data_IF_005560227452
#
_entry.id   IF_005560227452
#
_cell.length_a   1.000
_cell.length_b   1.000
_cell.length_c   1.000
_cell.angle_alpha   90.00
_cell.angle_beta   90.00
_cell.angle_gamma   90.00
#
_symmetry.space_group_name_H-M   'P 1'
#
loop_
_entity.id
_entity.type
_entity.pdbx_description
1 polymer ?
#
# COMPACT_ATOMS: atom_id res chain seq x y z
N UNK A 1 -12.20 -11.83 -1.54
CA UNK A 1 -13.09 -10.82 -1.66
C UNK A 1 -13.99 -10.75 -0.24
N UNK A 2 -13.97 -10.03 0.57
CA UNK A 2 -15.01 -10.41 1.71
C UNK A 2 -16.18 -9.05 1.48
N UNK A 3 -17.38 -9.51 1.40
CA UNK A 3 -18.76 -8.65 1.36
C UNK A 3 -19.43 -8.32 2.98
N UNK A 4 -19.05 -7.82 2.89
CA UNK A 4 -19.85 -7.14 4.63
C UNK A 4 -21.16 -6.60 4.58
N UNK A 5 -21.41 -6.61 3.33
CA UNK A 5 -22.58 -5.35 3.10
C UNK A 5 -23.20 -5.34 1.81
N UNK A 6 -24.47 -4.74 1.59
CA UNK A 6 -24.96 -4.43 0.21
C UNK A 6 -25.15 -2.83 -0.28
N UNK A 7 -24.05 -1.87 0.55
CA UNK A 7 -24.12 -0.77 0.25
C UNK A 7 -22.88 -0.61 -1.13
N UNK A 8 -22.98 0.69 -1.59
CA UNK A 8 -21.61 0.83 -2.39
C UNK A 8 -20.60 0.60 -1.97
N UNK A 9 -20.51 0.75 -0.79
CA UNK A 9 -18.41 0.32 -0.76
C UNK A 9 -18.72 -0.30 0.44
N UNK A 10 -19.38 -1.20 0.75
CA UNK A 10 -19.60 -2.19 1.60
C UNK A 10 -18.72 -3.35 1.52
N UNK A 11 -18.02 -3.75 0.27
CA UNK A 11 -17.49 -4.68 -0.37
C UNK A 11 -15.42 -4.45 -0.17
N UNK A 12 -14.68 -5.54 0.10
CA UNK A 12 -13.27 -5.16 -0.35
C UNK A 12 -12.87 -3.96 -1.03
N UNK A 13 -13.36 -4.49 -2.56
CA UNK A 13 -12.82 -4.24 -3.96
C UNK A 13 -13.92 -2.91 -3.57
N UNK A 14 -15.19 -2.45 -3.41
CA UNK A 14 -15.78 -1.08 -3.61
C UNK A 14 -15.05 0.08 -2.28
N UNK A 15 -14.60 -0.47 -1.53
CA UNK A 15 -13.94 -0.18 -0.11
C UNK A 15 -12.45 0.71 -0.31
N UNK A 16 -11.63 -0.34 -1.21
CA UNK A 16 -10.08 -0.01 -1.72
C UNK A 16 -10.09 1.13 -3.26
N UNK A 17 -11.21 1.25 -4.28
CA UNK A 17 -11.49 1.97 -4.95
C UNK A 17 -11.81 3.64 -4.65
N UNK A 18 -13.25 2.90 -3.38
CA UNK A 18 -13.37 4.73 -2.76
C UNK A 18 -12.03 5.31 -2.19
N UNK A 19 -11.28 4.57 -1.42
CA UNK A 19 -10.34 5.21 -0.93
C UNK A 19 -9.18 5.13 -1.39
N UNK A 20 -8.86 4.71 -2.94
CA UNK A 20 -7.95 4.88 -3.58
C UNK A 20 -8.37 6.47 -4.46
N UNK A 21 -9.84 6.65 -4.69
CA UNK A 21 -10.48 7.89 -5.33
C UNK A 21 -10.05 9.29 -4.62
N UNK A 22 -10.96 8.91 -3.46
CA UNK A 22 -10.82 9.93 -2.41
C UNK A 22 -9.21 10.32 -1.65
N UNK A 23 -8.32 9.48 -1.08
CA UNK A 23 -7.36 10.00 -0.68
C UNK A 23 -6.11 10.67 -2.10
N UNK A 24 -5.70 10.10 -3.46
CA UNK A 24 -5.80 10.71 -4.29
C UNK A 24 -5.72 11.80 -4.36
N UNK A 25 -7.05 12.54 -4.87
CA UNK A 25 -7.91 13.08 -4.70
C UNK A 25 -7.62 14.46 -3.34
N UNK A 26 -7.95 13.98 -2.29
CA UNK A 26 -7.38 14.92 -1.28
C UNK A 26 -6.05 15.24 -0.87
N UNK A 27 -5.05 14.30 -1.56
CA UNK A 27 -3.28 14.71 -1.72
C UNK A 27 -3.17 15.54 -2.79
N UNK A 28 -4.13 16.12 -3.76
CA UNK A 28 -3.77 16.96 -4.77
C UNK A 28 -3.93 16.08 -5.92
N UNK A 29 -3.71 14.65 -6.53
CA UNK A 29 -3.74 14.50 -7.70
C UNK A 29 -4.89 15.02 -8.36
N UNK A 30 -4.41 14.59 -9.83
CA UNK A 30 -5.19 15.95 -10.68
C UNK A 30 -6.80 14.91 -11.21
N UNK A 31 -7.61 15.21 -11.10
CA UNK A 31 -8.74 14.48 -11.96
C UNK A 31 -8.17 13.49 -13.02
N UNK A 32 -7.96 13.70 -14.03
CA UNK A 32 -7.75 13.43 -15.15
C UNK A 32 -6.35 11.99 -15.47
N UNK A 33 -5.75 12.60 -13.94
CA UNK A 33 -4.44 11.27 -13.66
C UNK A 33 -5.13 9.94 -13.18
N UNK A 34 -6.17 10.61 -11.92
CA UNK A 34 -7.06 9.28 -11.19
C UNK A 34 -7.89 8.92 -12.31
N UNK A 35 -8.77 9.11 -13.23
CA UNK A 35 -9.96 8.98 -13.99
C UNK A 35 -8.83 7.94 -15.11
N UNK A 36 -7.90 8.37 -15.33
CA UNK A 36 -6.82 7.23 -16.53
C UNK A 36 -6.23 5.93 -15.41
N UNK A 37 -5.67 6.43 -14.27
CA UNK A 37 -5.76 5.04 -13.73
C UNK A 37 -6.65 4.00 -12.99
N UNK A 38 -7.82 4.43 -12.86
CA UNK A 38 -9.37 3.86 -13.12
C UNK A 38 -9.20 3.06 -14.08
N UNK A 39 -9.78 3.91 -15.21
CA UNK A 39 -9.81 3.32 -16.58
C UNK A 39 -8.53 1.99 -16.99
N UNK A 40 -7.62 2.04 -16.90
CA UNK A 40 -6.19 1.21 -16.68
C UNK A 40 -6.59 -0.46 -15.72
N UNK A 41 -7.12 -0.13 -14.63
CA UNK A 41 -7.23 -1.07 -13.63
C UNK A 41 -8.98 -1.67 -13.71
N UNK A 42 -9.69 -0.91 -14.95
CA UNK A 42 -10.72 -1.82 -15.27
C UNK A 42 -10.64 -3.15 -15.41
N UNK A 43 -9.93 -3.58 -16.50
CA UNK A 43 -9.95 -5.18 -16.42
C UNK A 43 -9.02 -5.84 -15.57
N UNK A 44 -8.55 -5.50 -14.53
CA UNK A 44 -8.39 -6.02 -13.25
C UNK A 44 -9.42 -6.45 -12.41
N UNK A 45 -10.11 -5.87 -12.55
CA UNK A 45 -11.41 -5.81 -11.49
C UNK A 45 -12.54 -6.33 -12.20
N UNK A 46 -12.43 -6.05 -13.16
CA UNK A 46 -14.27 -6.14 -13.93
C UNK A 46 -14.04 -7.50 -14.76
N UNK A 47 -13.70 -8.64 -13.78
CA UNK A 47 -13.63 -10.04 -14.49
C UNK A 47 -14.91 -10.61 -14.83
N UNK A 48 -15.94 -10.24 -14.66
CA UNK A 48 -17.41 -10.27 -14.98
C UNK A 48 -18.65 -9.17 -14.48
N UNK A 49 -19.99 -9.73 -14.47
CA UNK A 49 -21.06 -8.84 -14.61
C UNK A 49 -21.09 -8.28 -13.17
N UNK A 50 -21.30 -9.27 -12.13
CA UNK A 50 -21.35 -8.75 -10.74
C UNK A 50 -20.03 -7.75 -9.87
N UNK A 51 -18.62 -8.51 -10.48
CA UNK A 51 -17.64 -7.24 -10.06
C UNK A 51 -17.76 -6.35 -10.92
N UNK A 52 -18.08 -6.15 -12.16
CA UNK A 52 -18.28 -5.04 -13.22
C UNK A 52 -19.24 -4.05 -12.43
N UNK A 53 -20.30 -4.18 -11.83
CA UNK A 53 -21.05 -3.69 -10.99
C UNK A 53 -20.39 -2.74 -9.69
N UNK A 54 -19.95 -3.83 -9.49
CA UNK A 54 -19.42 -3.23 -7.64
C UNK A 54 -18.48 -1.98 -8.41
N UNK A 55 -17.32 -2.79 -9.06
CA UNK A 55 -16.40 -1.56 -9.20
C UNK A 55 -17.21 -0.54 -9.95
N UNK A 56 -18.11 -0.50 -11.40
CA UNK A 56 -18.37 0.88 -11.97
C UNK A 56 -19.30 1.86 -10.63
N UNK A 57 -19.93 1.16 -9.60
CA UNK A 57 -20.47 1.67 -9.01
C UNK A 57 -19.84 2.55 -7.92
N UNK A 58 -18.84 1.92 -7.40
CA UNK A 58 -17.96 2.31 -6.44
C UNK A 58 -17.54 3.45 -7.31
N UNK A 59 -16.77 3.50 -8.07
CA UNK A 59 -16.26 4.58 -8.83
C UNK A 59 -17.09 6.21 -9.29
N UNK A 60 -17.81 5.84 -9.64
CA UNK A 60 -18.81 6.96 -10.14
C UNK A 60 -19.29 7.73 -8.56
N UNK A 61 -19.55 6.67 -7.27
CA UNK A 61 -19.99 6.98 -6.00
C UNK A 61 -19.07 7.96 -5.65
N UNK A 62 -17.65 7.59 -5.88
CA UNK A 62 -16.33 8.09 -5.35
C UNK A 62 -15.97 9.43 -6.02
N UNK A 63 -16.15 9.54 -7.28
CA UNK A 63 -16.20 10.71 -8.18
C UNK A 63 -17.08 12.05 -7.58
N UNK A 64 -18.75 10.94 -7.39
CA UNK A 64 -19.63 11.91 -7.21
C UNK A 64 -19.03 12.70 -5.88
N UNK A 65 -18.27 11.92 -4.81
CA UNK A 65 -18.07 12.33 -3.55
C UNK A 65 -17.41 13.58 -3.41
N UNK A 66 -16.36 13.28 -5.04
CA UNK A 66 -15.07 14.53 -4.75
C UNK A 66 -15.66 15.68 -5.65
N UNK A 67 -17.05 15.77 -5.93
CA UNK A 67 -17.51 16.62 -6.94
C UNK A 67 -17.08 16.74 -8.51
N UNK A 68 -16.38 15.79 -9.41
CA UNK A 68 -15.99 15.42 -10.25
C UNK A 68 -16.13 14.03 -10.72
N UNK A 69 -17.56 13.57 -11.02
CA UNK A 69 -18.00 12.93 -12.17
C UNK A 69 -18.28 13.24 -13.43
N UNK A 70 -17.38 12.46 -14.33
CA UNK A 70 -17.47 12.96 -15.53
C UNK A 70 -18.82 12.14 -15.95
N UNK A 71 -19.24 12.88 -17.43
CA UNK A 71 -20.48 11.95 -18.02
C UNK A 71 -20.71 11.00 -18.21
N UNK A 72 -19.57 10.45 -19.20
CA UNK A 72 -19.28 9.46 -19.50
C UNK A 72 -19.38 7.92 -18.95
N UNK A 73 -18.63 8.61 -17.77
CA UNK A 73 -18.77 7.42 -16.21
C UNK A 73 -19.88 7.24 -15.79
N UNK A 74 -20.65 8.88 -15.66
CA UNK A 74 -22.09 8.63 -15.15
C UNK A 74 -22.92 7.74 -16.18
N UNK A 75 -22.98 8.12 -17.39
CA UNK A 75 -24.01 7.21 -18.49
C UNK A 75 -23.61 5.54 -18.43
N UNK A 76 -22.22 5.25 -18.28
CA UNK A 76 -21.90 4.08 -18.30
C UNK A 76 -22.51 3.17 -17.02
N UNK A 77 -22.25 3.81 -15.86
CA UNK A 77 -23.23 3.59 -14.57
C UNK A 77 -24.99 3.53 -14.30
N UNK A 78 -25.38 4.59 -15.04
CA UNK A 78 -26.66 5.03 -14.82
C UNK A 78 -26.76 3.19 -16.15
N UNK A 79 -26.52 2.52 -17.14
CA UNK A 79 -26.48 1.53 -17.96
C UNK A 79 -26.52 0.42 -17.16
N UNK A 80 -25.14 0.50 -16.46
CA UNK A 80 -25.35 -0.68 -15.42
C UNK A 80 -25.81 -1.34 -14.28
N UNK A 81 -27.08 0.35 -13.27
CA UNK A 81 -27.72 0.37 -12.55
C UNK A 81 -29.12 -0.25 -13.26
N UNK A 82 -29.52 0.26 -14.35
CA UNK A 82 -30.38 -0.14 -15.04
C UNK A 82 -31.11 -2.17 -15.76
N UNK A 83 -29.60 -2.53 -15.41
CA UNK A 83 -29.72 -3.68 -15.64
C UNK A 83 -30.44 -4.87 -14.43
N UNK A 84 -30.43 -4.06 -13.56
CA UNK A 84 -30.25 -4.52 -11.80
C UNK A 84 -29.25 -5.06 -11.16
N UNK A 85 -29.43 -5.28 -10.01
CA UNK A 85 -28.32 -5.55 -9.05
C UNK A 85 -28.11 -7.32 -9.67
N UNK A 86 -27.12 -7.54 -9.49
CA UNK A 86 -26.97 -9.04 -10.34
C UNK A 86 -27.00 -9.79 -9.07
N UNK A 87 -27.80 -11.14 -9.97
CA UNK A 87 -28.29 -12.60 -8.85
C UNK A 87 -27.72 -12.70 -7.96
N UNK A 88 -26.41 -13.00 -8.20
CA UNK A 88 -25.19 -13.18 -7.14
C UNK A 88 -25.64 -12.65 -5.98
N UNK A 89 -25.45 -11.37 -5.12
CA UNK A 89 -26.43 -11.73 -3.91
C UNK A 89 -26.85 -12.39 -3.60
N UNK A 90 -28.04 -12.78 -3.87
CA UNK A 90 -28.78 -13.95 -3.66
C UNK A 90 -28.09 -15.48 -3.02
N UNK A 91 -26.49 -15.48 -3.24
CA UNK A 91 -25.69 -16.22 -3.23
C UNK A 91 -25.33 -15.97 -1.41
N UNK A 92 -25.07 -14.36 -0.99
CA UNK A 92 -24.62 -14.21 0.27
C UNK A 92 -25.83 -14.27 1.07
N UNK A 93 -26.97 -13.20 0.69
CA UNK A 93 -27.89 -13.31 1.77
C UNK A 93 -29.42 -13.56 0.80
N UNK A 94 -30.21 -13.72 0.92
CA UNK A 94 -31.88 -14.15 0.76
C UNK A 94 -32.64 -12.96 0.55
N UNK A 95 -31.91 -11.60 1.38
CA UNK A 95 -32.22 -10.53 1.07
C UNK A 95 -31.20 -9.48 0.27
N UNK A 96 -30.25 -9.87 0.32
CA UNK A 96 -29.42 -8.89 -0.71
C UNK A 96 -29.40 -8.50 -1.72
N UNK A 97 -30.21 -9.23 -2.37
CA UNK A 97 -30.31 -8.96 -4.00
C UNK A 97 -31.23 -7.46 -3.76
N UNK A 98 -32.41 -7.60 -3.39
CA UNK A 98 -33.54 -7.10 -3.00
C UNK A 98 -33.06 -5.47 -2.40
N UNK A 99 -32.13 -5.57 -1.35
CA UNK A 99 -31.35 -4.47 -0.21
C UNK A 99 -30.45 -3.65 -1.31
N UNK A 100 -29.50 -4.77 -1.95
CA UNK A 100 -28.67 -4.12 -2.90
C UNK A 100 -29.41 -3.34 -4.90
N UNK A 101 -30.44 -3.66 -5.10
CA UNK A 101 -31.15 -3.00 -6.03
C UNK A 101 -31.42 -1.56 -5.17
N UNK A 102 -31.88 -1.74 -4.32
CA UNK A 102 -31.88 -0.11 -3.12
C UNK A 102 -31.45 0.28 -2.85
N UNK A 103 -30.07 -0.19 -2.79
CA UNK A 103 -29.20 0.79 -2.88
C UNK A 103 -28.27 1.14 -4.27
N UNK A 104 -28.33 0.36 -5.32
CA UNK A 104 -28.18 1.29 -6.42
C UNK A 104 -29.36 2.46 -6.84
N UNK A 105 -30.22 2.15 -6.65
CA UNK A 105 -31.88 2.37 -7.34
C UNK A 105 -31.22 4.24 -6.25
N UNK A 106 -31.04 4.41 -4.94
CA UNK A 106 -30.80 5.37 -4.34
C UNK A 106 -29.46 6.55 -5.14
N UNK A 107 -28.52 5.44 -5.44
CA UNK A 107 -27.59 5.84 -6.35
C UNK A 107 -27.36 6.45 -7.71
N UNK A 108 -28.37 5.56 -8.22
CA UNK A 108 -29.13 6.45 -9.67
C UNK A 108 -29.75 7.51 -9.41
N UNK A 109 -30.60 8.30 -8.56
CA UNK A 109 -31.03 9.55 -8.15
C UNK A 109 -29.71 9.86 -7.61
N UNK A 110 -29.03 9.81 -6.84
CA UNK A 110 -27.76 11.14 -6.26
C UNK A 110 -26.68 11.29 -7.32
N UNK A 111 -26.33 10.25 -8.73
CA UNK A 111 -25.51 10.65 -9.56
C UNK A 111 -26.67 11.58 -10.53
N UNK A 112 -27.59 11.72 -10.50
CA UNK A 112 -28.07 12.65 -11.10
C UNK A 112 -28.17 13.86 -11.35
N UNK A 113 -27.91 14.67 -9.56
CA UNK A 113 -27.62 15.71 -9.02
C UNK A 113 -26.58 15.74 -8.65
N UNK A 114 -25.69 16.98 -8.71
CA UNK A 114 -24.52 17.95 -8.10
C UNK A 114 -24.14 17.34 -6.93
N UNK A 115 -23.19 17.05 -6.22
CA UNK A 115 -22.83 16.74 -5.20
C UNK A 115 -23.07 18.31 -4.13
N UNK A 116 -23.77 18.42 -3.44
CA UNK A 116 -23.94 19.69 -2.54
C UNK A 116 -22.91 19.64 -1.62
N UNK A 117 -22.02 19.60 -1.75
CA UNK A 117 -20.98 19.00 -0.21
C UNK A 117 -19.51 18.11 -1.00
N UNK A 118 -19.09 18.63 -1.97
CA UNK A 118 -17.97 17.36 -2.12
C UNK A 118 -17.09 17.62 -1.19
N UNK A 119 -16.21 16.68 -1.21
CA UNK A 119 -14.77 16.66 -0.51
C UNK A 119 -13.76 17.66 -1.26
N UNK A 120 -13.11 17.83 -0.31
CA UNK A 120 -11.98 19.18 -0.99
C UNK A 120 -10.28 18.68 -0.57
N UNK A 121 -9.52 19.17 -1.14
CA UNK A 121 -7.97 18.75 -1.53
C UNK A 121 -8.10 19.42 -0.06
N UNK A 122 -7.52 18.41 0.28
CA UNK A 122 -7.41 19.18 1.77
C UNK A 122 -5.49 20.18 1.52
N UNK A 123 -5.21 20.70 2.48
CA UNK A 123 -4.36 21.87 2.15
C UNK A 123 -3.21 21.08 2.77
N UNK A 124 -2.03 20.52 1.99
CA UNK A 124 -0.58 20.65 2.31
C UNK A 124 -0.26 21.04 3.62
N UNK A 125 -0.13 20.34 4.73
CA UNK A 125 0.49 20.80 5.39
C UNK A 125 2.68 20.87 5.20
N UNK A 126 2.77 21.78 5.42
CA UNK A 126 4.02 21.65 5.54
C UNK A 126 5.17 20.50 4.83
N UNK A 127 5.75 20.62 3.66
CA UNK A 127 6.55 19.41 2.85
C UNK A 127 7.34 19.30 3.83
N UNK A 128 7.27 17.95 4.46
CA UNK A 128 8.55 17.46 5.30
C UNK A 128 9.34 17.26 4.26
N UNK A 129 10.47 17.02 4.42
CA UNK A 129 11.56 16.56 3.65
C UNK A 129 12.16 14.90 4.35
N UNK A 130 12.28 13.80 3.74
CA UNK A 130 12.75 12.46 4.19
C UNK A 130 13.95 12.75 4.97
N UNK A 131 14.05 12.04 5.96
CA UNK A 131 15.11 11.57 6.66
C UNK A 131 16.31 11.46 5.97
N UNK A 132 15.89 10.37 4.89
CA UNK A 132 16.72 8.78 3.85
C UNK A 132 16.14 8.91 2.27
N UNK A 133 17.23 9.15 1.79
CA UNK A 133 16.78 8.19 0.45
C UNK A 133 16.60 6.80 -0.03
N UNK A 134 15.92 6.64 -1.26
CA UNK A 134 16.12 5.15 -1.97
C UNK A 134 16.94 4.91 -1.95
N UNK A 135 17.98 4.19 -1.38
CA UNK A 135 19.27 3.53 -1.37
C UNK A 135 20.54 3.77 -0.59
N UNK A 136 19.85 4.54 0.38
CA UNK A 136 21.23 4.74 1.66
C UNK A 136 20.98 3.90 2.11
N UNK A 137 22.43 3.63 2.72
CA UNK A 137 22.94 2.36 3.84
C UNK A 137 22.86 2.95 4.72
N UNK A 138 22.41 2.19 5.49
CA UNK A 138 22.38 2.25 6.93
C UNK A 138 23.28 1.33 8.39
N UNK A 139 23.94 2.43 8.99
CA UNK A 139 24.44 1.23 10.16
C UNK A 139 23.44 1.54 11.09
N UNK A 140 22.87 0.42 12.14
CA UNK A 140 22.03 0.65 13.14
C UNK A 140 22.87 0.11 14.29
N UNK A 141 22.67 0.83 15.38
CA UNK A 141 23.85 0.65 16.41
C UNK A 141 22.59 0.59 17.24
N UNK A 142 22.86 -0.65 17.92
CA UNK A 142 22.35 -1.05 19.59
C UNK A 142 23.14 -1.31 20.49
N UNK A 143 22.90 -1.75 21.47
CA UNK A 143 23.20 -1.82 22.99
C UNK A 143 24.48 -1.99 22.89
N UNK A 144 25.06 -3.16 21.83
CA UNK A 144 26.10 -3.87 22.24
C UNK A 144 26.49 -4.04 20.66
N UNK A 145 26.13 -4.18 19.78
CA UNK A 145 26.28 -4.24 18.43
C UNK A 145 25.80 -3.46 17.72
N UNK A 146 26.50 -3.58 16.04
CA UNK A 146 25.31 -2.93 15.48
C UNK A 146 25.60 -4.10 13.74
N UNK A 147 23.83 -3.33 13.39
CA UNK A 147 23.87 -4.16 12.31
C UNK A 147 23.34 -3.32 10.53
N UNK A 148 23.03 -3.94 10.04
CA UNK A 148 22.67 -2.85 8.25
C UNK A 148 21.86 -3.16 7.65
N UNK A 149 21.05 -1.99 7.44
CA UNK A 149 19.86 -2.39 6.32
C UNK A 149 20.04 -1.17 5.42
N UNK A 150 19.25 -1.20 4.63
CA UNK A 150 19.15 0.00 3.43
C UNK A 150 17.68 0.26 2.83
N UNK A 151 17.47 1.54 2.86
CA UNK A 151 16.31 2.00 2.88
C UNK A 151 15.94 1.59 0.98
N UNK A 152 15.39 0.33 1.41
CA UNK A 152 14.36 -0.13 -0.24
C UNK A 152 13.44 1.02 -1.01
N UNK A 153 12.54 1.33 -0.41
CA UNK A 153 11.68 2.58 -0.50
C UNK A 153 11.34 3.51 0.00
N UNK A 154 11.00 4.68 -0.32
CA UNK A 154 9.90 5.92 0.50
C UNK A 154 8.98 6.74 -0.29
N UNK A 155 8.03 6.20 0.47
CA UNK A 155 6.74 6.35 -0.13
C UNK A 155 6.00 7.78 0.36
N UNK A 156 6.35 8.73 -0.09
CA UNK A 156 6.15 10.28 0.07
C UNK A 156 4.65 10.79 -0.54
N UNK A 157 3.72 10.98 0.21
CA UNK A 157 2.76 12.38 -0.27
C UNK A 157 2.63 13.36 0.21
N UNK A 158 1.79 14.31 0.04
CA UNK A 158 1.88 15.92 0.59
C UNK A 158 1.25 15.81 2.51
N UNK A 159 1.61 14.37 2.77
CA UNK A 159 0.94 14.22 3.95
C UNK A 159 1.72 13.25 5.14
N UNK A 160 1.99 12.28 4.28
CA UNK A 160 2.71 11.60 4.83
C UNK A 160 3.79 10.56 4.18
N UNK A 161 5.06 10.51 4.99
CA UNK A 161 6.42 9.71 4.21
C UNK A 161 6.63 8.48 5.31
N UNK A 162 6.92 7.72 4.56
CA UNK A 162 6.63 6.21 4.96
C UNK A 162 8.36 5.59 4.45
N UNK A 163 8.82 4.78 5.33
CA UNK A 163 9.82 4.34 4.56
C UNK A 163 9.84 3.05 4.73
N UNK A 164 10.61 1.98 4.06
CA UNK A 164 10.63 0.89 3.94
C UNK A 164 12.39 0.47 3.90
N UNK A 165 12.33 -0.09 4.92
CA UNK A 165 14.17 -0.21 5.83
C UNK A 165 14.30 -1.83 5.26
N UNK A 166 14.85 -2.24 4.43
CA UNK A 166 15.09 -3.80 3.67
C UNK A 166 16.65 -3.98 4.63
N UNK A 167 16.20 -5.44 5.67
CA UNK A 167 17.27 -5.93 6.71
C UNK A 167 18.07 -6.53 6.46
N UNK A 168 19.32 -6.46 6.45
CA UNK A 168 20.52 -7.61 6.24
C UNK A 168 20.68 -8.61 7.57
N UNK A 169 21.50 -9.65 7.33
CA UNK A 169 22.18 -10.76 8.31
C UNK A 169 23.08 -10.23 8.99
N UNK A 170 23.66 -9.12 8.78
CA UNK A 170 25.08 -8.64 9.30
C UNK A 170 24.39 -7.72 10.49
N UNK A 171 24.89 -8.78 12.05
CA UNK A 171 25.09 -8.14 12.90
C UNK A 171 26.71 -8.72 13.65
N UNK A 172 27.24 -7.65 14.13
CA UNK A 172 28.15 -7.35 14.62
C UNK A 172 29.01 -6.44 15.92
N UNK A 173 29.74 -6.71 16.64
CA UNK A 173 30.25 -5.56 17.53
C UNK A 173 30.53 -3.91 17.10
N UNK A 174 31.39 -4.38 15.66
CA UNK A 174 31.70 -2.61 15.35
C UNK A 174 31.00 -2.52 14.26
N UNK A 175 30.88 -1.38 14.16
CA UNK A 175 30.44 -0.72 12.73
C UNK A 175 30.44 -1.29 11.40
N UNK A 176 29.34 -1.62 10.45
CA UNK A 176 29.45 -1.80 9.45
C UNK A 176 30.75 -0.71 8.27
N UNK A 177 31.11 -1.80 7.70
CA UNK A 177 31.43 -0.82 6.30
C UNK A 177 30.53 -2.16 5.06
N UNK A 178 30.62 -0.89 4.00
CA UNK A 178 29.80 -0.63 2.67
C UNK A 178 30.37 -2.24 1.83
N UNK A 179 31.66 -2.57 2.43
CA UNK A 179 31.64 -3.55 1.74
C UNK A 179 31.53 -5.07 2.55
N UNK A 180 31.59 -4.63 4.07
CA UNK A 180 30.58 -6.33 4.93
C UNK A 180 28.95 -5.70 4.57
N UNK A 181 28.47 -4.61 4.36
CA UNK A 181 26.78 -5.07 3.78
C UNK A 181 26.89 -5.23 2.58
N UNK A 182 27.80 -5.33 1.45
CA UNK A 182 27.66 -5.31 0.19
C UNK A 182 27.25 -6.89 0.16
N UNK A 183 28.55 -7.63 0.91
CA UNK A 183 28.99 -9.03 1.33
C UNK A 183 27.58 -10.04 2.12
N UNK A 184 27.23 -8.96 2.86
CA UNK A 184 25.79 -9.84 4.10
C UNK A 184 25.06 -10.25 2.80
N UNK A 185 23.86 -10.94 3.71
CA UNK A 185 23.18 -11.36 3.06
C UNK A 185 21.37 -10.61 3.38
N UNK A 186 20.29 -10.73 2.63
CA UNK A 186 19.33 -9.91 2.45
C UNK A 186 18.87 -11.11 3.87
N UNK A 187 18.09 -10.24 4.94
CA UNK A 187 17.05 -10.84 5.91
C UNK A 187 15.83 -11.16 4.68
N UNK A 188 15.66 -12.62 4.44
CA UNK A 188 14.09 -12.87 3.88
C UNK A 188 13.71 -14.52 4.54
N UNK A 189 12.34 -14.15 4.56
CA UNK A 189 11.43 -15.44 5.18
C UNK A 189 10.70 -15.87 4.25
N UNK A 190 10.46 -17.09 3.79
CA UNK A 190 9.84 -17.97 3.65
C UNK A 190 8.25 -18.54 4.54
N UNK A 191 7.00 -18.11 3.94
CA UNK A 191 6.21 -18.42 4.37
C UNK A 191 5.74 -19.88 4.13
N UNK A 192 4.41 -20.68 4.82
CA UNK A 192 3.86 -21.94 4.25
C UNK A 192 2.84 -21.51 3.14
N UNK A 193 3.66 -20.99 2.28
CA UNK A 193 2.32 -20.62 0.90
C UNK A 193 3.22 -20.77 -0.39
N UNK A 194 4.44 -20.89 0.20
CA UNK A 194 5.69 -20.93 -1.14
C UNK A 194 6.02 -19.43 -1.28
N UNK A 195 5.12 -18.10 -0.80
CA UNK A 195 6.07 -17.21 -1.28
C UNK A 195 7.46 -16.62 -0.19
N UNK A 196 7.79 -15.89 -1.23
CA UNK A 196 9.16 -15.75 -0.31
C UNK A 196 8.77 -14.28 0.16
N UNK A 197 9.40 -14.29 1.28
CA UNK A 197 9.03 -13.03 2.43
C UNK A 197 10.14 -12.35 2.68
N UNK A 198 10.67 -10.78 1.92
CA UNK A 198 11.39 -9.58 2.68
C UNK A 198 11.16 -9.31 3.57
N UNK A 199 12.08 -9.27 4.48
CA UNK A 199 11.72 -8.82 5.80
C UNK A 199 12.45 -6.97 6.06
N UNK A 200 11.45 -6.62 5.21
CA UNK A 200 11.80 -5.21 5.92
C UNK A 200 10.65 -4.52 6.76
N UNK A 201 11.26 -3.32 7.20
CA UNK A 201 10.60 -2.89 8.72
C UNK A 201 10.11 -1.62 8.13
N UNK A 202 8.63 -1.35 8.16
CA UNK A 202 7.86 0.16 7.81
C UNK A 202 7.69 1.10 8.87
N UNK A 203 8.33 2.42 8.32
CA UNK A 203 8.47 3.10 9.57
C UNK A 203 7.31 4.29 8.77
N UNK A 204 6.79 5.09 10.04
CA UNK A 204 6.24 6.63 9.23
C UNK A 204 7.73 7.48 9.21
N UNK A 205 7.33 8.74 9.20
CA UNK A 205 8.56 9.64 9.26
C UNK A 205 8.67 9.76 10.88
N UNK A 206 7.63 9.89 11.48
CA UNK A 206 7.68 10.20 13.08
C UNK A 206 8.33 9.54 13.90
N UNK A 207 8.12 8.15 13.28
CA UNK A 207 9.09 7.25 14.44
C UNK A 207 9.81 6.38 14.15
N UNK A 208 10.57 6.85 12.76
CA UNK A 208 11.48 6.76 12.46
C UNK A 208 12.16 8.00 13.23
N UNK A 209 11.98 8.82 13.06
CA UNK A 209 12.53 10.20 13.54
C UNK A 209 12.91 10.32 14.87
N UNK A 210 12.37 9.40 15.67
CA UNK A 210 12.71 8.64 16.99
C UNK A 210 14.15 8.05 16.99
N UNK A 211 14.36 7.56 15.92
CA UNK A 211 15.49 6.51 15.84
C UNK A 211 16.97 7.34 15.19
N UNK A 212 16.90 8.20 14.89
CA UNK A 212 17.71 9.14 14.16
C UNK A 212 19.32 9.17 14.71
N UNK A 213 19.31 8.73 16.31
CA UNK A 213 20.72 9.16 16.77
C UNK A 213 21.38 7.64 17.02
N UNK A 214 20.69 6.07 16.43
CA UNK A 214 20.83 5.13 16.07
C UNK A 214 20.97 4.78 14.77
N UNK A 215 20.70 5.70 13.69
CA UNK A 215 20.92 5.22 12.45
C UNK A 215 22.17 5.93 12.03
N UNK A 216 22.84 5.75 11.04
CA UNK A 216 24.32 6.57 10.51
C UNK A 216 23.80 5.57 8.94
N UNK A 217 24.30 6.97 7.85
CA UNK A 217 24.32 6.59 6.67
C UNK A 217 25.74 6.23 6.58
N UNK A 218 25.94 4.90 6.02
CA UNK A 218 27.58 4.34 5.68
C UNK A 218 27.95 4.73 4.44
N UNK A 219 26.63 5.20 3.38
CA UNK A 219 26.99 4.77 1.70
C UNK A 219 25.67 4.67 1.39
N UNK A 220 25.72 4.85 -0.08
CA UNK A 220 24.57 4.75 -0.79
C UNK A 220 24.87 3.54 -2.29
N UNK A 221 23.63 2.68 -2.37
CA UNK A 221 23.18 2.02 -3.54
C UNK A 221 22.98 2.39 -4.64
N UNK A 222 22.55 2.28 -5.75
CA UNK A 222 21.63 1.98 -6.64
C UNK A 222 20.69 0.63 -6.78
N UNK A 223 19.59 0.51 -6.38
CA UNK A 223 18.89 -0.81 -6.49
C UNK A 223 17.86 -0.81 -7.44
N UNK A 224 18.13 -2.25 -8.24
CA UNK A 224 17.36 -2.54 -9.04
C UNK A 224 16.02 -2.47 -8.79
N UNK A 225 14.65 -2.46 -10.10
CA UNK A 225 13.70 -2.40 -9.51
C UNK A 225 13.00 -3.83 -9.17
N UNK A 226 13.22 -4.08 -7.94
CA UNK A 226 13.14 -5.00 -7.59
C UNK A 226 11.38 -5.02 -6.08
N UNK A 227 11.04 -5.99 -6.00
CA UNK A 227 10.04 -5.89 -5.34
C UNK A 227 10.05 -6.30 -4.24
N UNK A 228 10.77 -6.09 -3.72
CA UNK A 228 10.80 -6.28 -2.10
C UNK A 228 9.27 -6.30 -1.38
N UNK A 229 9.18 -7.01 -0.91
CA UNK A 229 7.90 -7.29 -0.33
C UNK A 229 7.22 -6.85 1.21
N UNK A 230 6.65 -6.09 1.61
CA UNK A 230 6.35 -5.13 2.52
C UNK A 230 5.71 -5.85 3.58
N UNK A 231 6.12 -6.19 4.55
CA UNK A 231 5.20 -6.98 5.13
C UNK A 231 4.96 -6.82 7.10
N UNK A 232 5.76 -6.28 7.46
CA UNK A 232 5.97 -5.68 9.40
C UNK A 232 5.61 -4.43 9.25
N UNK A 233 4.95 -3.42 9.94
CA UNK A 233 4.93 -2.40 10.33
C UNK A 233 5.82 -2.61 11.70
N UNK A 234 7.10 -1.47 11.82
CA UNK A 234 8.00 -1.62 12.77
C UNK A 234 7.80 -0.28 13.09
N UNK A 235 8.09 0.06 14.78
CA UNK A 235 8.20 0.96 15.41
C UNK A 235 9.11 1.65 16.00
N UNK A 236 10.15 0.50 16.25
CA UNK A 236 10.88 0.47 17.49
C UNK A 236 12.08 -0.05 16.98
N UNK A 237 13.25 0.69 17.61
CA UNK A 237 14.63 -0.52 17.47
C UNK A 237 14.22 -1.57 17.72
N UNK A 238 13.99 -2.38 18.72
CA UNK A 238 13.72 -3.74 18.87
C UNK A 238 13.01 -4.79 17.58
N UNK A 239 12.27 -4.08 16.63
CA UNK A 239 11.89 -4.02 15.46
C UNK A 239 12.93 -4.66 14.63
N UNK A 240 13.68 -3.75 14.58
CA UNK A 240 14.84 -3.54 13.55
C UNK A 240 15.69 -4.63 14.01
N UNK A 241 16.15 -5.12 15.17
CA UNK A 241 16.60 -5.89 15.44
C UNK A 241 16.47 -7.46 15.29
N UNK A 242 15.19 -7.62 15.22
CA UNK A 242 14.55 -9.40 15.55
C UNK A 242 14.53 -9.12 14.18
N UNK A 243 14.24 -8.37 13.40
CA UNK A 243 14.27 -8.61 11.64
C UNK A 243 15.82 -8.94 11.09
N UNK A 244 16.44 -8.45 11.52
CA UNK A 244 18.35 -9.15 11.16
C UNK A 244 18.63 -10.39 12.64
N UNK A 245 18.29 -10.00 13.54
CA UNK A 245 18.77 -11.29 14.36
C UNK A 245 17.86 -12.99 14.66
N UNK A 246 17.01 -12.80 13.38
CA UNK A 246 16.34 -14.33 12.93
C UNK A 246 15.15 -14.79 14.66
N UNK A 247 14.78 -13.57 14.81
CA UNK A 247 13.47 -13.86 15.94
C UNK A 247 12.63 -15.30 15.22
N UNK A 248 12.76 -15.92 16.67
CA UNK A 248 11.75 -17.04 16.28
C UNK A 248 10.34 -16.70 17.22
N UNK A 249 10.21 -15.54 17.50
CA UNK A 249 8.80 -15.33 17.54
C UNK A 249 7.70 -14.66 16.77
N UNK A 250 8.24 -14.96 15.46
CA UNK A 250 7.53 -15.21 14.21
C UNK A 250 7.18 -16.30 13.57
N UNK A 251 7.23 -17.28 14.64
CA UNK A 251 6.87 -18.53 15.16
C UNK A 251 6.87 -19.68 14.01
N UNK A 252 6.50 -19.24 12.78
CA UNK A 252 5.97 -20.38 11.66
C UNK A 252 6.54 -20.07 10.02
N UNK A 253 7.48 -18.56 10.42
CA UNK A 253 7.97 -18.33 9.28
C UNK A 253 9.21 -19.10 9.36
N UNK A 254 9.78 -19.65 8.21
CA UNK A 254 11.39 -20.44 8.06
C UNK A 254 12.07 -19.26 7.36
N UNK A 255 13.21 -19.36 7.74
CA UNK A 255 14.58 -18.91 6.81
C UNK A 255 14.16 -19.33 6.08
N UNK A 256 14.84 -18.50 4.74
CA UNK A 256 15.20 -19.51 3.13
C UNK A 256 16.62 -20.03 3.52
N UNK A 257 17.20 -20.85 3.23
CA UNK A 257 18.49 -21.33 2.91
C UNK A 257 19.35 -20.23 2.01
N UNK A 258 18.78 -19.66 0.81
CA UNK A 258 19.45 -19.66 0.49
C UNK A 258 18.74 -18.03 -0.11
N UNK A 259 19.92 -16.86 0.19
CA UNK A 259 19.39 -15.58 0.09
C UNK A 259 20.42 -15.00 -0.84
N UNK A 260 19.75 -13.95 -1.97
CA UNK A 260 19.87 -13.29 -2.13
C UNK A 260 21.29 -12.22 -1.83
N UNK A 261 22.69 -12.33 -1.84
CA UNK A 261 23.37 -11.15 -1.75
C UNK A 261 23.04 -9.90 -1.77
N UNK A 262 23.44 -8.58 -0.95
CA UNK A 262 22.55 -7.34 -0.87
C UNK A 262 23.58 -7.02 -2.76
N UNK A 263 25.01 -7.49 -2.74
CA UNK A 263 25.40 -6.80 -4.26
C UNK A 263 24.92 -7.75 -5.20
N UNK A 264 24.16 -8.39 -4.97
CA UNK A 264 23.05 -9.22 -6.69
C UNK A 264 22.12 -8.09 -6.74
N UNK A 265 21.59 -7.33 -6.00
CA UNK A 265 20.11 -6.71 -6.39
C UNK A 265 20.76 -5.15 -6.75
N UNK A 266 21.68 -5.21 -5.92
CA UNK A 266 21.87 -3.17 -6.80
C UNK A 266 22.79 -3.38 -8.07
N UNK A 267 22.62 -2.38 -8.87
CA UNK A 267 23.15 -1.86 -9.96
C UNK A 267 24.44 -1.43 -10.33
N UNK A 268 25.37 -1.57 -10.69
CA UNK A 268 26.48 -1.40 -10.83
C UNK A 268 26.96 -0.27 -11.34
#
# INVERSE_FOLDING_TARGET
MAIDGVKIIDSDDGHDIYNLIVERYRDGTSIDTIVSEILAEEQNFCTDEFYTEIYWTAVAYSLWKIGHLPQDIKEKVLDIIAKGAHEFWLDIDSKALKQRQKMLDTLAVQLQSENPKPLKVRKSKTKREPHFKVGDVLAVKFENEYGAIFVSDVDQSPRKIEYHLACTRLLQKEKPTMEQFLNSKIACRKDNTNFAIDTDCWFNHKDLGLLLDHLEIIGAVELYPCKLWKLAPAGTLEDIYEEIADNPRLGKLRLIDTYELVKEVIQK
#
